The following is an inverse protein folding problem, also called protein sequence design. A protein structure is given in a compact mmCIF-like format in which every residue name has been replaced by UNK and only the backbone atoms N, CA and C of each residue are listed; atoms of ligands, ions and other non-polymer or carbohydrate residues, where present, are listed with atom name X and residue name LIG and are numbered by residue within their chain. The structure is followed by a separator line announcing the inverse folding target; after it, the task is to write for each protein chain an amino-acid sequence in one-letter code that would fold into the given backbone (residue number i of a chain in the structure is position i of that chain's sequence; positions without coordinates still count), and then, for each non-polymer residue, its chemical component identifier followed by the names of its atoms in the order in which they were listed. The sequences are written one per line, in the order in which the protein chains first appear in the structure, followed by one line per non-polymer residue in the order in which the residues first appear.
data_IF_025804540466
#
_entry.id   IF_025804540466
#
_cell.length_a   1.000
_cell.length_b   1.000
_cell.length_c   1.000
_cell.angle_alpha   90.00
_cell.angle_beta   90.00
_cell.angle_gamma   90.00
#
_symmetry.space_group_name_H-M   'P 1'
#
loop_
_entity.id
_entity.type
_entity.pdbx_description
1 polymer ?
#
# COMPACT_ATOMS: atom_id res chain seq x y z
N UNK A 1 0.83 7.71 6.27
CA UNK A 1 1.23 6.07 6.32
C UNK A 1 -0.01 5.21 5.93
N UNK A 2 0.11 3.86 5.99
CA UNK A 2 -0.69 3.05 5.17
C UNK A 2 -1.50 1.84 6.13
N UNK A 3 -2.33 1.44 5.92
CA UNK A 3 -2.49 0.05 6.36
C UNK A 3 -3.50 -0.91 5.22
N UNK A 4 -2.31 -2.04 5.31
CA UNK A 4 -3.16 -3.03 4.79
C UNK A 4 -4.40 -3.72 5.18
N UNK A 5 -5.14 -3.99 4.33
CA UNK A 5 -6.65 -4.73 4.38
C UNK A 5 -6.38 -6.14 4.00
N UNK A 6 -6.86 -7.37 5.14
CA UNK A 6 -6.33 -8.72 4.62
C UNK A 6 -8.11 -9.08 4.80
N UNK A 7 -8.28 -10.69 4.63
CA UNK A 7 -9.73 -11.26 4.79
C UNK A 7 -8.97 -12.05 6.25
N UNK A 8 -9.97 -12.79 6.26
CA UNK A 8 -9.96 -13.87 7.58
C UNK A 8 -9.18 -15.01 7.40
N UNK A 9 -8.30 -14.91 6.22
CA UNK A 9 -7.13 -15.97 6.13
C UNK A 9 -5.93 -15.00 5.94
N UNK A 10 -5.49 -13.63 6.42
CA UNK A 10 -4.65 -13.08 5.96
C UNK A 10 -4.03 -12.49 4.53
N UNK A 11 -5.06 -12.97 3.66
CA UNK A 11 -4.63 -12.90 2.45
C UNK A 11 -5.36 -10.66 1.75
N UNK A 12 -4.02 -10.40 1.29
CA UNK A 12 -4.37 -9.20 1.17
C UNK A 12 -5.91 -8.72 0.15
N UNK A 13 -6.21 -7.98 0.06
CA UNK A 13 -7.44 -7.25 -0.66
C UNK A 13 -7.36 -6.22 -1.13
N UNK A 14 -6.50 -5.15 -0.38
CA UNK A 14 -6.09 -3.73 -0.41
C UNK A 14 -5.27 -2.88 0.52
N UNK A 15 -5.34 -1.91 0.18
CA UNK A 15 -4.71 -0.97 1.30
C UNK A 15 -5.05 0.45 1.56
N UNK A 16 -5.24 1.01 2.52
CA UNK A 16 -5.97 2.47 3.16
C UNK A 16 -4.58 3.02 3.11
N UNK A 17 -4.70 4.31 2.69
CA UNK A 17 -3.39 5.15 2.33
C UNK A 17 -4.29 6.58 2.73
N UNK A 18 -3.12 7.29 3.22
CA UNK A 18 -3.88 8.87 3.65
C UNK A 18 -4.36 9.56 2.48
N UNK A 19 -3.83 9.10 1.60
CA UNK A 19 -4.71 9.88 0.05
C UNK A 19 -6.05 9.37 0.14
N UNK A 20 -6.25 7.80 0.54
CA UNK A 20 -7.44 7.62 0.26
C UNK A 20 -8.48 7.98 1.59
N UNK A 21 -8.13 8.00 2.67
CA UNK A 21 -8.85 9.04 3.90
C UNK A 21 -8.72 9.93 3.32
N UNK A 22 -7.85 11.04 2.78
CA UNK A 22 -8.03 12.61 2.40
C UNK A 22 -9.33 12.62 1.23
N UNK A 23 -9.68 12.21 0.28
CA UNK A 23 -10.84 11.91 -0.40
C UNK A 23 -11.56 11.43 0.14
N UNK A 24 -11.42 10.26 0.83
CA UNK A 24 -13.02 10.28 1.40
C UNK A 24 -13.79 10.93 2.63
N UNK A 25 -12.48 12.08 3.02
CA UNK A 25 -13.06 13.23 4.08
C UNK A 25 -13.40 13.88 2.83
N UNK A 26 -13.22 14.27 2.00
CA UNK A 26 -13.66 15.61 0.83
C UNK A 26 -15.31 15.72 0.49
N UNK A 27 -15.47 14.00 0.53
CA UNK A 27 -16.78 13.39 -0.02
C UNK A 27 -18.39 13.26 0.81
N UNK A 28 -17.80 13.98 2.59
CA UNK A 28 -18.93 14.13 3.34
C UNK A 28 -18.49 13.03 4.87
N UNK A 29 -18.67 13.62 5.67
CA UNK A 29 -18.34 13.38 7.41
C UNK A 29 -18.78 11.45 7.27
N UNK A 30 -19.79 11.13 6.48
CA UNK A 30 -20.22 9.54 6.90
C UNK A 30 -19.24 8.67 6.15
N UNK A 31 -18.36 9.21 5.87
CA UNK A 31 -16.73 8.13 5.49
C UNK A 31 -16.62 7.36 6.35
N UNK A 32 -16.70 7.93 7.97
CA UNK A 32 -16.50 7.24 9.18
C UNK A 32 -16.64 6.55 9.52
N UNK A 33 -18.30 6.21 8.56
CA UNK A 33 -19.25 5.06 9.22
C UNK A 33 -19.20 3.98 7.85
N UNK A 34 -18.22 4.03 7.17
CA UNK A 34 -18.25 3.28 5.99
C UNK A 34 -17.07 2.01 6.46
N UNK A 35 -17.38 0.92 5.95
CA UNK A 35 -16.31 -0.49 6.25
C UNK A 35 -14.98 0.29 5.05
N UNK A 36 -13.86 -0.62 5.48
CA UNK A 36 -12.97 -0.02 4.82
C UNK A 36 -12.60 -0.37 3.38
N UNK A 37 -13.18 -1.55 3.09
CA UNK A 37 -13.48 -2.07 1.92
C UNK A 37 -14.24 -1.43 1.03
N UNK A 38 -14.79 -0.17 0.94
CA UNK A 38 -15.16 0.68 0.47
C UNK A 38 -14.51 1.69 0.27
N UNK A 39 -13.47 1.73 0.65
CA UNK A 39 -12.24 2.95 1.12
C UNK A 39 -11.09 2.74 0.56
N UNK A 40 -10.87 1.56 0.60
CA UNK A 40 -9.30 1.13 0.48
C UNK A 40 -9.08 0.96 -1.19
N UNK A 41 -8.04 1.12 -1.60
CA UNK A 41 -7.57 0.85 -2.70
C UNK A 41 -7.34 -0.46 -3.03
N UNK A 42 -7.99 -1.29 -4.08
CA UNK A 42 -8.03 -2.67 -4.29
C UNK A 42 -7.34 -3.17 -5.65
N UNK A 43 -6.55 -4.00 -5.19
CA UNK A 43 -5.59 -4.47 -5.49
C UNK A 43 -4.34 -3.79 -6.03
N UNK A 44 -3.72 -3.78 -5.17
CA UNK A 44 -2.68 -2.36 -4.95
C UNK A 44 -1.40 -2.98 -5.27
N UNK A 45 -0.10 -2.80 -6.59
CA UNK A 45 0.52 -2.92 -6.28
C UNK A 45 1.19 -4.03 -4.84
N UNK A 46 1.99 -4.86 -5.58
CA UNK A 46 3.02 -5.46 -4.28
C UNK A 46 4.34 -5.75 -4.88
N UNK A 47 5.02 -6.26 -3.42
CA UNK A 47 6.68 -7.00 -4.50
C UNK A 47 6.89 -7.65 -3.25
N UNK A 48 7.71 -8.66 -3.46
CA UNK A 48 7.90 -10.01 -2.77
C UNK A 48 9.17 -9.95 -1.86
N UNK A 49 9.41 -10.72 -1.01
CA UNK A 49 10.66 -10.22 -0.05
C UNK A 49 12.06 -10.26 -1.22
N UNK A 50 11.83 -11.69 -1.70
CA UNK A 50 12.94 -11.91 -2.18
C UNK A 50 13.60 -10.76 -3.72
N UNK A 51 12.86 -9.97 -3.58
CA UNK A 51 13.31 -8.69 -4.78
C UNK A 51 14.25 -7.69 -4.04
N UNK A 52 15.21 -7.02 -5.07
CA UNK A 52 15.70 -6.01 -4.68
C UNK A 52 15.33 -4.62 -4.17
N UNK A 53 15.94 -3.75 -3.32
CA UNK A 53 15.12 -2.53 -2.61
C UNK A 53 15.16 -1.41 -4.15
N UNK A 54 15.94 -1.61 -5.35
CA UNK A 54 15.92 -0.89 -6.31
C UNK A 54 14.76 -0.91 -6.95
N UNK A 55 14.26 -2.26 -6.98
CA UNK A 55 13.17 -3.12 -8.14
C UNK A 55 12.03 -2.26 -7.34
N UNK A 56 11.85 -2.29 -6.31
CA UNK A 56 10.73 -1.65 -5.02
C UNK A 56 10.77 -0.79 -5.49
N UNK A 57 12.00 0.31 -5.40
CA UNK A 57 11.98 1.60 -5.95
C UNK A 57 11.49 2.22 -7.02
N UNK A 58 12.05 1.47 -8.01
CA UNK A 58 11.35 1.47 -9.44
C UNK A 58 9.85 0.97 -10.20
N UNK A 59 9.23 0.50 -9.11
CA UNK A 59 8.11 -0.58 -9.14
C UNK A 59 7.11 1.11 -8.43
N UNK A 60 7.89 1.85 -7.22
CA UNK A 60 6.92 2.71 -6.73
C UNK A 60 7.01 3.96 -7.51
N UNK A 61 8.25 4.59 -8.62
CA UNK A 61 8.55 5.40 -8.99
C UNK A 61 7.53 5.59 -10.14
N UNK A 62 7.30 4.18 -10.72
CA UNK A 62 6.94 4.41 -12.23
C UNK A 62 5.64 3.95 -12.62
N UNK A 63 4.90 4.48 -10.98
CA UNK A 63 3.73 4.10 -10.85
C UNK A 63 2.65 5.29 -11.01
N UNK A 64 1.66 4.66 -12.49
CA UNK A 64 0.75 6.01 -12.98
C UNK A 64 -0.40 5.91 -12.39
N UNK A 65 -1.17 7.03 -12.28
CA UNK A 65 -0.91 8.19 -12.78
C UNK A 65 -0.07 9.04 -12.09
N UNK A 66 0.25 8.44 -11.01
CA UNK A 66 1.60 8.91 -10.29
C UNK A 66 2.27 8.37 -9.32
N UNK A 67 3.35 8.80 -8.74
CA UNK A 67 4.36 7.56 -7.76
C UNK A 67 3.61 7.38 -6.68
N UNK A 68 3.93 5.96 -5.90
CA UNK A 68 3.22 5.22 -4.87
C UNK A 68 4.60 5.49 -3.42
N UNK A 69 4.36 5.52 -2.29
CA UNK A 69 5.53 5.93 -1.19
C UNK A 69 5.40 4.58 -0.26
N UNK A 70 4.15 4.04 -0.70
CA UNK A 70 4.40 2.40 0.34
C UNK A 70 4.10 1.20 -0.43
N UNK A 71 4.31 -0.03 -0.68
CA UNK A 71 4.10 -1.19 -1.03
C UNK A 71 4.17 -1.81 -0.45
N UNK A 72 3.36 -2.46 -0.42
CA UNK A 72 3.33 -4.04 0.77
C UNK A 72 3.87 -5.11 0.09
N UNK A 73 4.30 -6.01 1.53
CA UNK A 73 5.33 -7.14 0.69
C UNK A 73 4.45 -8.41 1.20
N UNK A 74 4.40 -9.33 0.24
CA UNK A 74 3.57 -10.11 0.48
C UNK A 74 4.54 -11.57 0.28
N UNK A 75 3.88 -13.16 0.88
CA UNK A 75 4.37 -13.92 0.80
C UNK A 75 3.72 -14.49 -0.78
N UNK A 76 3.91 -15.93 -1.05
CA UNK A 76 3.75 -16.79 -2.22
C UNK A 76 2.03 -17.30 -2.07
N UNK A 77 1.38 -16.60 -0.94
CA UNK A 77 0.05 -16.62 -0.70
C UNK A 77 -0.89 -15.55 -0.71
N UNK A 78 -0.14 -14.32 -1.30
CA UNK A 78 -0.29 -13.37 -1.00
C UNK A 78 -1.33 -13.02 0.60
N UNK A 79 -0.03 -13.24 1.35
CA UNK A 79 -0.31 -12.59 2.75
C UNK A 79 0.95 -11.85 3.27
N UNK A 80 -0.04 -10.55 3.73
CA UNK A 80 0.88 -9.51 3.70
C UNK A 80 1.83 -9.99 4.96
N UNK A 81 3.02 -9.42 4.36
CA UNK A 81 4.42 -9.96 5.49
C UNK A 81 4.95 -8.31 6.26
N UNK A 82 5.21 -7.32 5.49
CA UNK A 82 5.25 -6.00 5.92
C UNK A 82 4.81 -4.86 4.97
N UNK A 83 5.28 -3.37 4.74
CA UNK A 83 4.68 -2.49 4.56
C UNK A 83 6.21 -1.97 4.29
N UNK A 84 6.63 -1.70 3.01
CA UNK A 84 7.65 -0.60 2.73
C UNK A 84 7.03 0.22 2.26
N UNK A 85 7.82 1.91 2.87
CA UNK A 85 7.82 2.56 2.37
C UNK A 85 8.89 3.81 1.58
N UNK A 86 8.97 4.17 0.77
CA UNK A 86 9.59 5.09 -0.09
C UNK A 86 10.87 5.51 1.07
N UNK A 87 10.40 5.97 2.44
CA UNK A 87 11.40 6.84 3.13
C UNK A 87 12.47 5.60 3.70
N UNK A 88 12.35 4.56 3.76
CA UNK A 88 13.54 3.59 4.03
C UNK A 88 14.38 3.11 3.39
N UNK A 89 13.71 3.16 2.57
CA UNK A 89 14.67 2.89 1.44
C UNK A 89 16.01 4.30 1.18
N UNK A 90 15.16 5.57 1.04
CA UNK A 90 15.99 6.64 1.56
C UNK A 90 17.23 6.51 2.85
N UNK A 91 16.96 6.09 3.97
CA UNK A 91 17.25 5.74 4.97
C UNK A 91 18.64 4.98 4.79
N UNK A 92 18.61 4.11 3.98
CA UNK A 92 19.17 2.86 3.44
C UNK A 92 19.97 3.13 2.52
N UNK A 93 20.13 4.62 1.81
CA UNK A 93 20.87 4.89 1.10
C UNK A 93 20.40 4.54 -0.17
N UNK A 94 19.30 3.66 -0.90
CA UNK A 94 19.31 3.90 -2.20
C UNK A 94 19.29 4.13 -3.15
N UNK A 95 18.55 5.57 -2.89
CA UNK A 95 18.36 6.98 -3.56
C UNK A 95 19.48 8.02 -2.92
#
# INVERSE_FOLDING_TARGET
GAVSVVDDNEIMIGVLTDGDIRRGLSKGIDFLQRPVTELMTRAPKTITKDKLAAQALHLMESNSPKPITVLPVIDEERRVIGLLHMTDLVRQGVV
#
